data_IF_382624781343
#
_entry.id   IF_382624781343
#
_cell.length_a   1.000
_cell.length_b   1.000
_cell.length_c   1.000
_cell.angle_alpha   90.00
_cell.angle_beta   90.00
_cell.angle_gamma   90.00
#
_symmetry.space_group_name_H-M   'P 1'
#
loop_
_entity.id
_entity.type
_entity.pdbx_description
1 polymer ?
#
# COMPACT_ATOMS: atom_id res chain seq x y z
N UNK A 1 -6.18 -19.15 -5.49
CA UNK A 1 -5.17 -17.19 -5.32
C UNK A 1 -4.95 -16.93 -6.76
N UNK A 2 -5.98 -15.70 -6.95
CA UNK A 2 -5.99 -14.87 -8.17
C UNK A 2 -4.32 -14.17 -8.40
N UNK A 3 -3.82 -13.98 -9.33
CA UNK A 3 -2.30 -13.48 -9.52
C UNK A 3 -2.31 -12.36 -10.73
N UNK A 4 -2.93 -11.28 -10.53
CA UNK A 4 -3.31 -10.22 -11.62
C UNK A 4 -1.86 -9.08 -11.61
N UNK A 5 -1.51 -9.54 -12.85
CA UNK A 5 -0.66 -8.50 -13.83
C UNK A 5 -0.47 -6.82 -13.41
N UNK A 6 0.81 -7.09 -12.79
CA UNK A 6 1.00 -5.12 -12.59
C UNK A 6 1.39 -5.07 -13.69
N UNK A 7 2.37 -5.93 -14.32
CA UNK A 7 2.24 -4.97 -16.07
C UNK A 7 1.43 -5.19 -16.64
N UNK A 8 0.27 -5.46 -16.81
CA UNK A 8 -0.71 -5.03 -17.47
C UNK A 8 -1.24 -3.35 -17.26
N UNK A 9 -1.30 -3.26 -15.99
CA UNK A 9 -1.78 -2.47 -15.02
C UNK A 9 -0.76 -0.93 -15.38
N UNK A 10 0.63 -1.41 -15.25
CA UNK A 10 1.02 -0.26 -16.00
C UNK A 10 1.31 0.56 -17.06
N UNK A 11 1.29 -1.03 -18.02
CA UNK A 11 1.60 -0.78 -19.51
C UNK A 11 -0.07 0.14 -19.85
N UNK A 12 -0.92 -0.43 -19.32
CA UNK A 12 -2.27 -0.57 -19.92
C UNK A 12 -3.51 0.77 -19.49
N UNK A 13 -2.98 1.45 -18.29
CA UNK A 13 -3.44 2.71 -17.13
C UNK A 13 -2.82 3.78 -17.81
N UNK A 14 -3.44 4.73 -18.53
CA UNK A 14 -2.96 5.64 -18.63
C UNK A 14 -2.89 7.00 -17.46
N UNK A 15 -1.71 7.65 -17.62
CA UNK A 15 -0.98 8.48 -16.90
C UNK A 15 -0.20 8.12 -15.72
N UNK A 16 0.54 6.96 -15.63
CA UNK A 16 1.22 5.57 -15.08
C UNK A 16 2.43 5.27 -15.87
N UNK A 17 3.69 5.47 -15.08
CA UNK A 17 4.81 5.00 -15.67
C UNK A 17 5.92 4.87 -14.50
N UNK A 18 6.97 3.60 -15.18
CA UNK A 18 8.11 3.26 -14.20
C UNK A 18 8.68 5.03 -13.04
N UNK A 19 8.52 6.51 -14.37
CA UNK A 19 9.34 7.08 -13.70
C UNK A 19 8.36 8.46 -12.87
N UNK A 20 7.03 7.92 -12.89
CA UNK A 20 5.85 8.76 -12.54
C UNK A 20 4.85 8.13 -11.29
N UNK A 21 5.35 6.70 -11.01
CA UNK A 21 4.42 5.95 -10.44
C UNK A 21 2.56 6.23 -10.92
N UNK A 22 2.23 5.68 -9.33
CA UNK A 22 0.63 5.87 -9.50
C UNK A 22 -0.28 6.40 -8.05
N UNK A 23 -1.19 7.00 -8.05
CA UNK A 23 -1.77 7.01 -6.52
C UNK A 23 -2.70 5.47 -6.56
N UNK A 24 -2.73 5.03 -5.22
CA UNK A 24 -3.41 3.89 -5.38
C UNK A 24 -4.93 3.74 -5.38
N UNK A 25 -5.81 4.74 -5.40
CA UNK A 25 -7.03 5.34 -5.74
C UNK A 25 -7.20 5.11 -7.00
N UNK A 26 -5.90 5.53 -8.28
CA UNK A 26 -6.52 5.79 -9.45
C UNK A 26 -6.01 4.12 -10.01
N UNK A 27 -5.24 3.33 -9.61
CA UNK A 27 -5.31 1.68 -9.97
C UNK A 27 -6.23 1.34 -9.62
N UNK A 28 -7.03 1.53 -8.55
CA UNK A 28 -8.25 0.68 -7.98
C UNK A 28 -9.47 1.05 -8.95
N UNK A 29 -9.56 2.47 -9.47
CA UNK A 29 -10.40 2.80 -10.21
C UNK A 29 -10.34 2.36 -12.03
N UNK A 30 -8.81 1.56 -12.34
CA UNK A 30 -8.62 1.51 -13.35
C UNK A 30 -9.04 -0.29 -13.35
N UNK A 31 -8.93 -0.89 -12.10
CA UNK A 31 -9.47 -1.93 -11.67
C UNK A 31 -10.75 -2.49 -11.94
N UNK A 32 -11.05 -1.55 -11.64
CA UNK A 32 -12.76 -1.26 -11.18
C UNK A 32 -13.30 -1.34 -12.77
N UNK A 33 -12.79 -0.58 -13.59
CA UNK A 33 -13.40 -0.25 -14.92
C UNK A 33 -12.74 -1.21 -16.15
N UNK A 34 -11.71 -1.39 -15.98
CA UNK A 34 -11.10 -2.17 -17.27
C UNK A 34 -10.24 -3.98 -16.60
N UNK A 35 -10.28 -3.73 -14.93
CA UNK A 35 -9.39 -5.07 -15.05
C UNK A 35 -8.31 -5.22 -15.26
N UNK A 36 -7.49 -6.40 -14.99
CA UNK A 36 -6.09 -6.41 -15.33
C UNK A 36 -6.28 -8.15 -15.73
N UNK A 37 -5.32 -8.35 -16.40
CA UNK A 37 -4.60 -9.67 -17.03
C UNK A 37 -4.37 -10.52 -15.97
N UNK A 38 -4.53 -11.92 -15.92
CA UNK A 38 -3.32 -12.86 -15.17
C UNK A 38 -1.72 -12.57 -15.53
N UNK A 39 -1.09 -12.99 -14.59
CA UNK A 39 0.19 -12.54 -14.73
C UNK A 39 0.74 -13.64 -15.64
N UNK A 40 0.34 -14.68 -15.75
CA UNK A 40 0.94 -16.20 -16.76
C UNK A 40 0.42 -15.07 -17.77
N UNK A 41 -0.24 -14.42 -18.36
CA UNK A 41 -0.38 -14.23 -19.56
C UNK A 41 0.44 -12.42 -19.91
N UNK A 42 0.04 -12.10 -19.07
CA UNK A 42 1.30 -10.48 -19.13
C UNK A 42 2.32 -10.34 -18.12
N UNK A 43 3.45 -11.14 -18.27
CA UNK A 43 4.34 -10.88 -17.60
C UNK A 43 4.91 -10.18 -16.51
N UNK A 44 5.87 -9.37 -15.56
CA UNK A 44 6.34 -8.60 -15.02
C UNK A 44 7.93 -8.05 -15.91
N UNK A 45 7.87 -6.77 -16.33
CA UNK A 45 9.00 -6.41 -17.48
C UNK A 45 9.66 -5.24 -16.61
N UNK A 46 8.79 -4.93 -15.52
CA UNK A 46 9.44 -3.61 -14.77
C UNK A 46 9.91 -2.49 -16.20
N UNK A 47 8.76 -2.26 -17.13
CA UNK A 47 9.33 -1.55 -18.33
C UNK A 47 7.97 -0.53 -18.71
N UNK A 48 8.15 0.36 -19.04
CA UNK A 48 7.10 1.40 -19.61
C UNK A 48 7.33 0.69 -20.99
N UNK A 49 6.29 -0.76 -21.37
CA UNK A 49 6.37 -1.53 -22.25
C UNK A 49 4.85 -1.05 -22.87
N UNK A 50 4.86 -1.00 -24.40
CA UNK A 50 3.08 -0.64 -25.00
C UNK A 50 1.62 -1.79 -24.24
N UNK A 51 0.73 -1.18 -24.36
CA UNK A 51 -0.01 -1.74 -23.65
C UNK A 51 -0.53 -3.01 -24.68
N UNK A 52 -0.46 -3.91 -24.75
CA UNK A 52 -1.19 -5.24 -25.19
C UNK A 52 -2.59 -5.40 -25.53
N UNK A 53 -3.53 -4.61 -25.91
CA UNK A 53 -4.92 -4.39 -25.72
C UNK A 53 -6.03 -5.52 -25.89
N UNK A 54 -4.94 -6.46 -26.37
CA UNK A 54 -5.86 -8.55 -26.63
C UNK A 54 -5.34 -9.02 -25.77
N UNK A 55 -5.04 -8.83 -24.75
CA UNK A 55 -5.07 -9.28 -23.94
C UNK A 55 -6.10 -9.81 -23.29
N UNK A 56 -6.85 -10.90 -22.50
CA UNK A 56 -7.84 -10.78 -21.68
C UNK A 56 -7.83 -10.09 -20.74
N UNK A 57 -8.53 -9.29 -19.90
CA UNK A 57 -8.69 -8.96 -18.61
C UNK A 57 -9.45 -9.22 -17.22
N UNK A 58 -9.74 -10.48 -17.00
CA UNK A 58 -10.79 -11.49 -16.14
C UNK A 58 -10.72 -10.99 -15.06
N UNK A 59 -9.63 -10.28 -14.32
CA UNK A 59 -9.45 -9.92 -13.23
C UNK A 59 -9.78 -8.63 -13.01
N UNK A 60 -11.09 -8.59 -11.98
CA UNK A 60 -11.48 -6.83 -12.13
C UNK A 60 -11.76 -6.83 -10.53
N UNK A 61 -11.82 -5.53 -9.80
CA UNK A 61 -12.27 -4.88 -8.51
C UNK A 61 -13.82 -4.70 -8.96
N UNK A 62 -14.53 -5.21 -8.20
CA UNK A 62 -16.43 -5.05 -7.96
C UNK A 62 -16.20 -3.62 -7.04
N UNK A 63 -15.65 -3.34 -6.06
CA UNK A 63 -15.78 -1.99 -5.72
C UNK A 63 -14.10 -1.77 -5.21
N UNK A 64 -14.19 -0.40 -4.51
CA UNK A 64 -13.26 -0.35 -3.53
C UNK A 64 -13.41 1.10 -3.01
N UNK A 65 -13.04 1.22 -1.28
CA UNK A 65 -12.90 2.37 -0.39
C UNK A 65 -11.80 2.98 0.13
N UNK A 66 -11.76 4.12 1.00
CA UNK A 66 -11.57 3.80 2.20
C UNK A 66 -10.95 3.21 3.00
N UNK A 67 -10.07 2.98 4.24
CA UNK A 67 -10.50 1.95 5.43
C UNK A 67 -11.14 3.03 6.18
N UNK A 68 -10.95 4.27 5.81
CA UNK A 68 -11.55 5.38 6.63
C UNK A 68 -12.35 6.50 6.37
N UNK A 69 -13.41 7.06 6.61
CA UNK A 69 -14.13 8.27 6.29
C UNK A 69 -13.31 9.16 6.14
N UNK A 70 -13.31 10.06 4.80
CA UNK A 70 -12.40 11.86 4.24
C UNK A 70 -13.27 12.31 5.04
N UNK A 71 -12.82 13.66 5.61
CA UNK A 71 -12.01 14.32 5.54
C UNK A 71 -11.30 14.31 7.50
N UNK A 72 -9.29 14.02 7.16
CA UNK A 72 -9.16 13.41 8.68
C UNK A 72 -9.01 14.74 9.17
N UNK A 73 -10.08 15.13 10.59
CA UNK A 73 -9.78 16.02 11.26
C UNK A 73 -7.93 16.14 12.18
N UNK A 74 -7.41 16.36 11.82
CA UNK A 74 -5.94 16.24 12.33
C UNK A 74 -5.71 16.58 13.95
N UNK A 75 -6.62 17.27 14.32
CA UNK A 75 -6.08 18.39 15.95
C UNK A 75 -7.15 17.26 16.99
N UNK A 76 -7.91 15.90 16.85
CA UNK A 76 -8.95 15.48 17.75
C UNK A 76 -7.87 13.89 18.02
N UNK A 77 -7.99 14.06 19.44
CA UNK A 77 -6.65 12.82 19.64
C UNK A 77 -7.98 11.49 19.57
N UNK A 78 -9.09 12.14 19.41
CA UNK A 78 -9.66 10.75 19.26
C UNK A 78 -10.02 10.20 17.76
N UNK A 79 -9.56 11.20 16.81
CA UNK A 79 -9.23 10.63 15.84
C UNK A 79 -8.63 9.24 15.20
N UNK A 80 -7.38 9.51 15.94
CA UNK A 80 -6.26 8.60 16.33
C UNK A 80 -6.84 7.37 16.07
N UNK A 81 -7.79 6.76 17.44
CA UNK A 81 -7.89 6.01 17.70
C UNK A 81 -9.01 5.47 16.48
N UNK A 82 -9.97 6.14 16.08
CA UNK A 82 -10.98 6.04 15.66
C UNK A 82 -10.53 5.20 14.43
N UNK A 83 -9.16 6.21 13.57
CA UNK A 83 -8.64 5.86 12.36
C UNK A 83 -7.46 4.56 12.51
N UNK A 84 -7.37 4.12 13.59
CA UNK A 84 -6.77 2.54 13.66
C UNK A 84 -7.58 1.87 14.01
N UNK A 85 -9.11 2.33 14.39
CA UNK A 85 -9.88 1.10 14.15
C UNK A 85 -10.47 0.72 13.31
N UNK A 86 -10.31 1.90 11.86
CA UNK A 86 -11.46 1.67 11.00
C UNK A 86 -10.16 0.80 9.87
N UNK A 87 -8.99 1.21 10.00
CA UNK A 87 -7.78 0.37 9.51
C UNK A 87 -8.15 -1.20 9.85
N UNK A 88 -8.06 -1.81 11.21
CA UNK A 88 -8.18 -2.89 11.63
C UNK A 88 -9.56 -4.04 11.65
N UNK A 89 -10.71 -2.94 11.50
CA UNK A 89 -11.71 -3.35 10.77
C UNK A 89 -12.11 -3.64 9.55
N UNK A 90 -11.41 -3.06 8.57
CA UNK A 90 -11.21 -3.28 7.24
C UNK A 90 -10.15 -4.17 7.09
N UNK A 91 -9.36 -4.74 7.84
CA UNK A 91 -8.07 -5.91 7.52
C UNK A 91 -8.91 -7.09 8.24
N UNK A 92 -10.25 -7.30 8.97
CA UNK A 92 -10.76 -8.27 9.67
C UNK A 92 -11.93 -8.64 8.71
N UNK A 93 -12.23 -7.74 7.76
CA UNK A 93 -14.11 -7.98 7.10
C UNK A 93 -13.25 -7.95 5.73
N UNK A 94 -12.01 -7.63 5.25
CA UNK A 94 -11.53 -7.79 3.30
C UNK A 94 -10.43 -8.24 3.66
N UNK A 95 -9.61 -8.36 4.63
CA UNK A 95 -8.55 -8.64 4.49
C UNK A 95 -7.17 -8.01 3.89
N UNK A 96 -6.20 -7.78 3.55
CA UNK A 96 -5.06 -6.99 3.22
C UNK A 96 -5.62 -5.48 2.66
N UNK A 97 -4.78 -4.36 2.95
CA UNK A 97 -5.06 -3.22 2.35
C UNK A 97 -3.81 -2.74 2.37
N UNK A 98 -4.40 -1.93 1.16
CA UNK A 98 -3.06 -1.03 0.57
C UNK A 98 -2.91 0.64 1.35
N UNK A 99 -1.61 0.25 2.06
CA UNK A 99 -1.25 1.88 2.66
C UNK A 99 -0.03 2.10 1.58
N UNK A 100 -0.31 3.69 1.81
CA UNK A 100 0.67 3.97 1.22
C UNK A 100 2.03 4.96 2.19
N UNK A 101 3.66 5.00 1.74
CA UNK A 101 4.19 5.45 2.81
C UNK A 101 5.81 6.54 2.14
N UNK A 102 6.35 7.24 3.10
CA UNK A 102 7.22 7.66 2.82
C UNK A 102 8.50 6.70 3.25
N UNK A 103 9.33 6.36 2.17
CA UNK A 103 10.30 5.44 2.37
C UNK A 103 11.80 6.21 2.40
N UNK A 104 12.22 5.82 3.73
CA UNK A 104 13.56 6.79 4.16
C UNK A 104 14.26 5.81 3.77
N UNK A 105 16.42 6.10 3.93
CA UNK A 105 17.39 5.79 3.85
C UNK A 105 17.39 4.34 5.05
N UNK A 106 16.54 4.65 6.39
CA UNK A 106 16.67 3.93 7.28
C UNK A 106 15.63 2.67 7.12
N UNK A 107 14.36 3.28 6.87
CA UNK A 107 13.77 1.96 6.44
C UNK A 107 13.93 0.89 5.09
N UNK A 108 14.60 1.28 4.25
CA UNK A 108 15.23 0.63 2.81
C UNK A 108 16.70 -0.60 3.50
N UNK A 109 17.42 0.10 4.33
CA UNK A 109 18.04 -0.80 5.09
C UNK A 109 17.41 -1.56 6.14
N UNK A 110 16.14 -1.87 6.92
CA UNK A 110 15.41 -2.60 7.66
C UNK A 110 15.39 -3.75 7.17
N UNK A 111 15.73 -4.60 8.27
CA UNK A 111 16.13 -5.62 8.45
C UNK A 111 15.26 -7.05 9.60
N UNK A 112 15.04 -5.78 10.65
CA UNK A 112 14.49 -7.28 11.57
C UNK A 112 13.82 -5.76 12.48
N UNK A 113 12.66 -7.10 13.47
CA UNK A 113 12.54 -5.94 14.73
C UNK A 113 11.18 -5.25 14.23
N UNK A 114 11.06 -4.38 15.47
CA UNK A 114 10.01 -3.24 15.26
C UNK A 114 10.66 -2.44 14.62
N UNK A 115 10.25 -1.57 13.06
CA UNK A 115 10.85 -0.56 12.68
C UNK A 115 10.01 0.16 13.11
N UNK A 116 10.73 1.59 13.73
CA UNK A 116 10.13 3.05 14.32
C UNK A 116 11.44 3.76 14.35
N UNK A 117 11.19 5.28 12.98
CA UNK A 117 11.90 5.93 13.22
C UNK A 117 11.43 6.86 13.22
N UNK A 118 11.66 7.78 14.24
CA UNK A 118 11.27 9.25 14.70
C UNK A 118 12.20 10.52 13.99
N UNK A 119 12.22 10.42 12.77
CA UNK A 119 13.10 11.75 12.14
C UNK A 119 12.72 12.80 12.14
N UNK A 120 11.31 13.34 12.99
CA UNK A 120 10.46 14.54 13.10
C UNK A 120 9.60 14.65 11.27
N UNK A 121 10.11 13.88 10.18
CA UNK A 121 9.12 14.10 9.44
C UNK A 121 7.67 13.82 9.49
N UNK A 122 7.09 12.98 10.45
CA UNK A 122 5.67 12.65 10.58
C UNK A 122 5.63 13.81 11.94
N UNK A 123 6.81 14.54 12.65
CA UNK A 123 6.31 15.31 13.87
C UNK A 123 5.27 16.54 13.47
N UNK A 124 5.29 17.16 12.01
CA UNK A 124 4.46 18.42 11.79
C UNK A 124 3.44 18.16 11.34
N UNK A 125 2.30 18.20 12.48
CA UNK A 125 0.79 18.00 12.50
C UNK A 125 0.60 16.66 11.67
N UNK A 126 1.54 15.52 11.94
CA UNK A 126 0.51 14.19 12.06
C UNK A 126 -0.25 13.51 10.23
N UNK A 127 -0.24 14.18 9.62
CA UNK A 127 -0.74 13.98 8.02
C UNK A 127 0.33 14.18 7.20
N UNK A 128 0.59 12.89 6.63
CA UNK A 128 1.75 12.69 4.85
C UNK A 128 0.16 13.20 4.30
N UNK A 129 0.09 14.29 3.60
CA UNK A 129 -0.60 14.48 2.15
C UNK A 129 -0.15 13.30 1.52
N UNK A 130 -1.02 12.81 0.61
CA UNK A 130 -0.67 11.94 -1.04
C UNK A 130 0.40 12.55 -1.56
N UNK A 131 0.53 13.81 -1.70
CA UNK A 131 1.93 14.43 -2.77
C UNK A 131 3.13 13.64 -2.22
N UNK A 132 3.21 13.76 -0.55
CA UNK A 132 4.23 13.47 0.06
C UNK A 132 4.44 11.99 0.26
N UNK A 133 4.37 10.47 -0.07
CA UNK A 133 4.75 9.42 -0.13
C UNK A 133 4.94 8.93 -1.79
N UNK A 134 6.18 8.04 -1.23
CA UNK A 134 6.80 7.51 -2.48
C UNK A 134 6.67 6.38 -2.72
N UNK A 135 5.97 5.87 -1.78
CA UNK A 135 6.04 3.95 -1.98
C UNK A 135 4.17 3.42 -1.30
N UNK A 136 3.69 2.67 -2.33
CA UNK A 136 3.12 1.83 -1.50
C UNK A 136 3.21 0.02 -1.48
N UNK A 137 2.39 -0.53 0.00
CA UNK A 137 2.59 -1.64 0.57
C UNK A 137 1.26 -2.04 0.85
N UNK A 138 1.40 -3.47 1.27
CA UNK A 138 0.36 -4.88 1.76
C UNK A 138 0.20 -4.49 3.20
N UNK A 139 -0.40 -3.43 3.91
CA UNK A 139 -1.23 -3.76 5.40
C UNK A 139 -1.55 -5.18 5.57
N UNK A 140 -0.66 -6.06 6.37
CA UNK A 140 -1.43 -7.40 6.25
C UNK A 140 -2.00 -7.90 7.86
N UNK A 141 -1.60 -6.98 8.81
CA UNK A 141 -2.35 -7.03 10.29
C UNK A 141 -1.27 -5.88 10.55
N UNK A 142 -1.55 -6.54 12.19
CA UNK A 142 -0.80 -5.43 13.31
C UNK A 142 -0.51 -6.48 14.79
N UNK A 143 0.52 -5.81 15.40
CA UNK A 143 0.69 -6.73 16.56
C UNK A 143 0.73 -5.48 18.00
N UNK A 144 1.24 -6.28 18.84
CA UNK A 144 1.58 -5.61 20.24
C UNK A 144 2.96 -5.53 20.89
N UNK A 145 3.39 -4.59 20.92
CA UNK A 145 4.99 -4.29 21.62
C UNK A 145 4.89 -4.00 22.89
N UNK A 146 4.82 -5.39 23.83
CA UNK A 146 4.75 -5.78 25.35
C UNK A 146 6.13 -4.84 25.99
N UNK A 147 7.33 -4.59 25.00
CA UNK A 147 8.84 -4.50 25.72
C UNK A 147 8.83 -2.82 26.00
N UNK A 148 7.87 -2.19 25.55
CA UNK A 148 7.59 -0.78 25.83
C UNK A 148 6.81 -0.58 27.06
N UNK A 149 6.37 0.47 27.91
CA UNK A 149 5.54 1.16 28.66
C UNK A 149 5.28 2.09 28.16
N UNK A 150 3.47 2.95 27.83
CA UNK A 150 2.50 1.92 27.59
C UNK A 150 2.96 0.73 25.87
N UNK A 151 2.21 -0.02 26.49
CA UNK A 151 2.64 -1.10 25.13
C UNK A 151 1.70 -0.30 24.50
N UNK A 152 2.44 -0.18 22.81
CA UNK A 152 2.71 -0.29 21.54
C UNK A 152 2.09 -0.74 20.40
N UNK A 153 0.64 -0.67 18.94
CA UNK A 153 0.57 -1.69 18.45
C UNK A 153 1.52 -0.91 17.54
N UNK A 154 1.66 -2.11 16.76
CA UNK A 154 2.69 -2.10 15.33
C UNK A 154 2.00 -2.28 13.93
N UNK A 155 2.11 -2.01 13.24
CA UNK A 155 1.68 -3.03 11.66
C UNK A 155 2.32 -3.75 10.68
N UNK A 156 2.07 -4.35 10.50
CA UNK A 156 2.51 -5.93 9.43
C UNK A 156 2.04 -5.23 8.33
N UNK A 157 3.38 -5.50 7.76
CA UNK A 157 2.91 -4.70 6.36
C UNK A 157 4.06 -5.48 4.92
N UNK A 158 3.62 -6.36 4.33
CA UNK A 158 4.11 -6.48 3.00
C UNK A 158 4.37 -5.76 2.21
N UNK A 159 6.16 -6.36 1.66
CA UNK A 159 6.53 -5.14 0.43
C UNK A 159 6.80 -5.87 -0.84
N UNK A 160 7.14 -5.10 -1.38
CA UNK A 160 7.41 -5.87 -2.80
C UNK A 160 8.98 -5.90 -2.91
N UNK A 161 9.72 -5.84 -2.08
CA UNK A 161 11.34 -5.37 -2.69
C UNK A 161 12.13 -6.78 -2.57
N UNK A 162 11.52 -8.42 -2.24
CA UNK A 162 11.42 -9.62 -2.01
C UNK A 162 11.90 -10.04 -0.71
N UNK A 163 11.84 -11.44 -0.80
CA UNK A 163 12.23 -11.86 0.62
C UNK A 163 13.27 -11.37 1.77
N UNK A 164 14.58 -11.11 0.56
CA UNK A 164 15.75 -10.50 1.26
C UNK A 164 16.04 -9.10 2.16
N UNK A 165 14.68 -8.48 1.79
CA UNK A 165 14.82 -7.11 2.69
C UNK A 165 13.68 -7.69 3.97
N UNK A 166 13.83 -7.13 4.92
CA UNK A 166 13.15 -7.18 5.97
C UNK A 166 12.96 -8.86 6.63
N UNK A 167 12.01 -8.73 7.40
CA UNK A 167 11.85 -10.28 8.04
C UNK A 167 10.96 -11.09 6.74
N UNK A 168 12.06 -12.17 5.86
CA UNK A 168 11.40 -12.41 4.72
C UNK A 168 10.17 -11.31 3.55
N UNK A 169 10.65 -9.91 3.20
CA UNK A 169 9.72 -9.53 2.64
C UNK A 169 8.41 -8.51 3.61
N UNK A 170 8.69 -8.45 4.97
CA UNK A 170 7.33 -8.01 5.50
C UNK A 170 8.46 -6.98 6.59
#
# INVERSE_FOLDING_TARGET
RVDGSEQHTLSCYRGISCGLGSHVSSVAQHLLKEGTSPEHLYPYTGRDDPCNQKTPTPIDAVAWSYANEWPLIFNDPWHHSRFVAGIKAALCQHGPVTASMWVTPAFRAYSNGIFNENNGVFATNGALRHSQTNHAMALVGWGLDKSSRPWRTYWIVKNSWGTDWGESGF
#
